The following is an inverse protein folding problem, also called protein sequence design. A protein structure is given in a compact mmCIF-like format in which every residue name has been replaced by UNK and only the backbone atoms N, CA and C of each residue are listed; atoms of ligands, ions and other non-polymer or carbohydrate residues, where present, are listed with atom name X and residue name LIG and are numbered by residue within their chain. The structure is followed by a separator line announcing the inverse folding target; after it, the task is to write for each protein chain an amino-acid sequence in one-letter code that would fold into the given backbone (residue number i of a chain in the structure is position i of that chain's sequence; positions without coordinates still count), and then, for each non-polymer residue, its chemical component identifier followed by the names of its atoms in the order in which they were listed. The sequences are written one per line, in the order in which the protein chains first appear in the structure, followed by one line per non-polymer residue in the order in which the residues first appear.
data_IF_189428072066
#
_entry.id   IF_189428072066
#
_cell.length_a   1.000
_cell.length_b   1.000
_cell.length_c   1.000
_cell.angle_alpha   90.00
_cell.angle_beta   90.00
_cell.angle_gamma   90.00
#
_symmetry.space_group_name_H-M   'P 1'
#
loop_
_entity.id
_entity.type
_entity.pdbx_description
1 polymer ?
#
# COMPACT_ATOMS: atom_id res chain seq x y z
N UNK A 1 -16.62 -12.22 37.96
CA UNK A 1 -16.74 -10.84 36.64
C UNK A 1 -15.39 -10.63 36.92
N UNK A 2 -14.80 -11.79 36.04
CA UNK A 2 -13.24 -11.62 35.32
C UNK A 2 -13.29 -12.07 34.22
N UNK A 3 -13.95 -11.09 33.78
CA UNK A 3 -12.86 -10.78 32.05
C UNK A 3 -12.01 -9.74 32.57
N UNK A 4 -10.78 -10.09 32.13
CA UNK A 4 -10.18 -9.44 31.47
C UNK A 4 -8.36 -10.54 31.65
N UNK A 5 -8.06 -10.75 30.67
CA UNK A 5 -6.43 -10.84 29.86
C UNK A 5 -6.37 -11.31 29.15
N UNK A 6 -5.33 -10.87 28.13
CA UNK A 6 -4.54 -10.93 26.36
C UNK A 6 -5.07 -11.87 25.98
N UNK A 7 -6.34 -11.30 25.03
CA UNK A 7 -6.03 -11.32 23.43
C UNK A 7 -4.86 -10.74 23.14
N UNK A 8 -3.91 -11.13 22.43
CA UNK A 8 -2.86 -10.03 21.60
C UNK A 8 -1.39 -10.94 21.31
N UNK A 9 -2.08 -12.24 20.94
CA UNK A 9 -0.28 -12.71 20.11
C UNK A 9 -1.30 -13.01 18.74
N UNK A 10 -1.85 -12.04 17.92
CA UNK A 10 -2.39 -12.59 16.60
C UNK A 10 -0.94 -11.96 15.43
N UNK A 11 0.23 -11.42 15.83
CA UNK A 11 1.22 -10.47 15.56
C UNK A 11 2.20 -11.67 15.33
N UNK A 12 1.90 -12.59 13.72
CA UNK A 12 3.39 -12.72 13.22
C UNK A 12 2.83 -12.65 11.85
N UNK A 13 1.45 -12.76 11.18
CA UNK A 13 1.09 -13.30 9.60
C UNK A 13 0.40 -12.19 8.88
N UNK A 14 0.12 -10.88 9.44
CA UNK A 14 -0.55 -10.08 8.26
C UNK A 14 0.45 -9.70 6.89
N UNK A 15 1.15 -10.91 6.60
CA UNK A 15 2.09 -10.75 5.20
C UNK A 15 1.34 -10.33 4.09
N UNK A 16 0.25 -9.68 4.23
CA UNK A 16 -0.62 -8.82 2.88
C UNK A 16 -0.33 -7.36 3.35
N UNK A 17 -0.47 -7.34 4.78
CA UNK A 17 -0.58 -5.67 5.15
C UNK A 17 0.42 -4.66 5.16
N UNK A 18 1.98 -5.49 5.92
CA UNK A 18 2.81 -4.99 5.98
C UNK A 18 4.23 -5.19 4.89
N UNK A 19 3.36 -5.77 3.52
CA UNK A 19 4.07 -6.21 2.35
C UNK A 19 3.53 -5.30 1.52
N UNK A 20 2.25 -4.48 1.32
CA UNK A 20 1.70 -3.83 0.82
C UNK A 20 1.90 -2.33 1.52
N UNK A 21 2.55 -1.95 2.51
CA UNK A 21 2.93 -0.80 3.10
C UNK A 21 4.53 -0.89 2.43
N UNK A 22 5.57 -1.63 2.20
CA UNK A 22 6.67 -1.51 1.77
C UNK A 22 6.14 -1.45 0.72
N UNK A 23 5.18 -2.00 -0.25
CA UNK A 23 5.38 -1.44 -1.82
C UNK A 23 5.12 -0.29 -2.19
N UNK A 24 3.74 -0.02 -1.02
CA UNK A 24 3.54 1.63 -1.42
C UNK A 24 4.97 2.70 -1.08
N UNK A 25 5.24 2.60 -0.13
CA UNK A 25 7.05 3.39 -0.16
C UNK A 25 7.96 3.10 -1.24
N UNK A 26 7.92 1.94 -2.05
CA UNK A 26 8.68 1.35 -3.44
C UNK A 26 7.87 2.28 -4.34
N UNK A 27 6.77 2.44 -4.33
CA UNK A 27 6.04 3.03 -5.49
C UNK A 27 6.38 4.16 -5.36
N UNK A 28 6.13 5.31 -4.23
CA UNK A 28 6.33 6.45 -4.21
C UNK A 28 7.83 7.48 -4.30
N UNK A 29 8.90 6.32 -4.40
CA UNK A 29 10.28 5.74 -4.70
C UNK A 29 10.41 5.83 -5.95
N UNK A 30 9.91 5.17 -6.96
CA UNK A 30 9.46 5.13 -8.41
C UNK A 30 9.08 6.38 -8.90
N UNK A 31 7.90 6.89 -8.17
CA UNK A 31 7.60 8.10 -8.83
C UNK A 31 8.46 9.13 -8.30
N UNK A 32 9.08 9.12 -7.83
CA UNK A 32 10.46 10.27 -7.25
C UNK A 32 11.63 10.10 -8.63
N UNK A 33 11.52 8.63 -8.73
CA UNK A 33 12.67 8.58 -10.05
C UNK A 33 11.85 8.57 -11.54
N UNK A 34 11.17 9.59 -11.50
CA UNK A 34 10.55 9.85 -12.72
C UNK A 34 9.65 8.15 -13.62
N UNK A 35 9.97 6.93 -12.50
CA UNK A 35 9.59 5.78 -13.32
C UNK A 35 8.21 5.16 -12.72
N UNK A 36 7.27 5.86 -13.71
CA UNK A 36 5.75 6.10 -13.78
C UNK A 36 5.09 4.63 -13.85
N UNK A 37 6.13 3.96 -14.93
CA UNK A 37 5.54 2.16 -15.36
C UNK A 37 5.50 1.09 -14.26
N UNK A 38 6.58 1.24 -13.69
CA UNK A 38 6.88 0.95 -12.50
C UNK A 38 6.38 1.20 -11.51
N UNK A 39 6.02 2.57 -11.03
CA UNK A 39 4.98 2.95 -9.72
C UNK A 39 3.28 2.27 -10.38
N UNK A 40 3.08 2.49 -11.44
CA UNK A 40 1.99 2.13 -11.98
C UNK A 40 1.77 0.68 -11.73
N UNK A 41 2.80 -0.04 -12.30
CA UNK A 41 2.19 -2.18 -11.48
C UNK A 41 2.68 -2.00 -10.35
N UNK A 42 3.15 -1.07 -9.55
CA UNK A 42 2.95 -1.69 -7.74
C UNK A 42 1.68 -1.62 -7.44
N UNK A 43 1.60 0.19 -7.93
CA UNK A 43 0.29 0.75 -7.80
C UNK A 43 -0.89 -0.08 -7.75
N UNK A 44 -1.34 -0.90 -8.98
CA UNK A 44 -2.22 -1.46 -9.16
C UNK A 44 -2.06 -3.08 -8.38
N UNK A 45 -1.00 -3.42 -8.36
CA UNK A 45 -1.07 -4.92 -6.97
C UNK A 45 -1.80 -4.15 -5.76
N UNK A 46 -1.04 -2.97 -5.42
CA UNK A 46 -1.69 -2.54 -3.54
C UNK A 46 -3.06 -2.11 -3.90
N UNK A 47 -3.17 -2.00 -4.84
CA UNK A 47 -5.04 -1.56 -5.51
C UNK A 47 -6.00 -3.42 -5.25
N UNK A 48 -5.19 -4.30 -5.31
CA UNK A 48 -5.72 -5.64 -5.17
C UNK A 48 -5.72 -6.39 -3.82
N UNK A 49 -4.24 -6.27 -3.39
CA UNK A 49 -4.24 -6.74 -2.31
C UNK A 49 -3.84 -6.06 -1.01
N UNK A 50 -4.17 -4.23 -0.68
CA UNK A 50 -3.87 -4.22 0.46
C UNK A 50 -6.00 -3.10 1.00
N UNK A 51 -5.65 -3.15 2.00
CA UNK A 51 -6.59 -2.49 2.82
C UNK A 51 -7.79 -1.71 2.20
N UNK A 52 -8.67 -0.95 2.89
CA UNK A 52 -9.29 0.29 1.93
C UNK A 52 -8.41 1.53 2.02
N UNK A 53 -7.28 1.46 3.14
CA UNK A 53 -6.75 2.54 3.60
C UNK A 53 -5.63 2.56 2.40
N UNK A 54 -4.89 1.31 2.06
CA UNK A 54 -3.83 1.61 1.42
C UNK A 54 -4.04 1.83 -0.04
N UNK A 55 -5.31 1.10 -0.40
CA UNK A 55 -6.05 1.43 -1.86
C UNK A 55 -6.18 2.46 -2.19
N UNK A 56 -6.94 3.34 -0.74
CA UNK A 56 -7.22 4.86 -1.71
C UNK A 56 -6.07 5.69 -1.40
N UNK A 57 -4.85 5.43 -1.25
CA UNK A 57 -3.51 5.83 -1.04
C UNK A 57 -2.83 5.42 -2.73
N UNK A 58 -2.61 4.06 -2.75
CA UNK A 58 -1.84 3.79 -3.98
C UNK A 58 -3.42 4.59 -5.57
N UNK A 59 -4.75 4.74 -5.11
CA UNK A 59 -5.30 5.41 -6.25
C UNK A 59 -4.60 7.16 -6.38
N UNK A 60 -4.63 7.79 -5.15
CA UNK A 60 -4.07 9.41 -5.20
C UNK A 60 -2.99 9.18 -5.85
N UNK A 61 -2.03 8.18 -5.49
CA UNK A 61 -0.38 7.86 -6.25
C UNK A 61 -0.72 7.99 -7.73
N UNK A 62 -1.85 6.83 -8.20
CA UNK A 62 -1.94 6.66 -9.66
C UNK A 62 -2.33 7.97 -10.51
N UNK A 63 -3.17 8.37 -9.97
CA UNK A 63 -4.22 10.29 -9.99
C UNK A 63 -3.20 11.04 -10.53
N UNK A 64 -2.14 11.38 -9.61
CA UNK A 64 -0.89 12.02 -9.71
C UNK A 64 0.20 11.61 -10.96
N UNK A 65 0.03 10.39 -10.95
CA UNK A 65 1.17 9.77 -12.67
C UNK A 65 0.53 10.37 -14.00
N UNK A 66 -0.81 10.39 -13.61
CA UNK A 66 -1.56 10.88 -14.93
C UNK A 66 -1.80 12.07 -15.67
N UNK A 67 -1.57 12.67 -14.53
CA UNK A 67 -1.14 14.43 -14.77
C UNK A 67 -0.51 14.96 -15.05
N UNK A 68 1.16 14.07 -15.68
CA UNK A 68 2.31 14.16 -16.18
C UNK A 68 2.28 14.32 -17.61
N UNK A 69 1.37 14.22 -18.35
CA UNK A 69 1.26 13.90 -20.05
C UNK A 69 0.68 14.90 -20.14
N UNK A 70 0.14 16.17 -20.22
CA UNK A 70 -0.53 17.22 -20.17
C UNK A 70 0.19 18.43 -21.43
#
# INVERSE_FOLDING_TARGET
HDHDDQAAESDVFSQGDDDVEVKLDLARAYVSWNSTDSARTLLEEILREGNDAQRDEARRLLDGLGEGEG
#
